data_IF_605579849148
#
_entry.id   IF_605579849148
#
_cell.length_a   1.000
_cell.length_b   1.000
_cell.length_c   1.000
_cell.angle_alpha   90.00
_cell.angle_beta   90.00
_cell.angle_gamma   90.00
#
_symmetry.space_group_name_H-M   'P 1'
#
loop_
_entity.id
_entity.type
_entity.pdbx_description
1 polymer ?
#
# COMPACT_ATOMS: atom_id res chain seq x y z
N UNK A 1 12.10 3.21 20.24
CA UNK A 1 13.83 2.85 19.54
C UNK A 1 13.87 3.48 18.50
N UNK A 2 14.79 3.65 17.79
CA UNK A 2 15.54 4.36 16.30
C UNK A 2 14.63 3.46 15.66
N UNK A 3 14.66 2.05 15.84
CA UNK A 3 14.17 0.96 14.85
C UNK A 3 12.55 1.07 14.97
N UNK A 4 11.84 1.27 15.74
CA UNK A 4 10.24 1.58 15.67
C UNK A 4 10.38 2.90 14.94
N UNK A 5 10.82 3.68 15.13
CA UNK A 5 10.61 4.96 14.07
C UNK A 5 11.46 4.76 12.99
N UNK A 6 11.32 4.02 12.56
CA UNK A 6 12.34 3.52 10.73
C UNK A 6 11.13 2.57 10.60
N UNK A 7 10.05 1.72 11.31
CA UNK A 7 9.07 0.88 10.79
C UNK A 7 7.91 1.79 10.48
N UNK A 8 7.58 2.93 11.37
CA UNK A 8 6.69 4.06 11.47
C UNK A 8 6.56 4.23 10.55
N UNK A 9 7.79 5.26 9.96
CA UNK A 9 7.72 5.68 8.75
C UNK A 9 7.75 5.33 7.63
N UNK A 10 8.35 3.92 7.57
CA UNK A 10 8.27 2.86 6.26
C UNK A 10 6.62 2.28 6.14
N UNK A 11 6.04 2.04 7.80
CA UNK A 11 4.09 2.08 7.66
C UNK A 11 3.40 2.93 6.57
N UNK A 12 4.17 4.42 7.23
CA UNK A 12 3.38 5.66 6.87
C UNK A 12 3.33 5.77 5.45
N UNK A 13 4.86 5.40 4.86
CA UNK A 13 5.02 5.56 2.87
C UNK A 13 4.35 4.32 2.65
N UNK A 14 4.38 3.36 3.10
CA UNK A 14 3.15 2.62 2.70
C UNK A 14 1.86 2.47 2.42
N UNK A 15 1.68 3.10 3.66
CA UNK A 15 -0.27 3.42 3.69
C UNK A 15 -0.40 4.74 2.75
N UNK A 16 0.47 5.65 2.53
CA UNK A 16 0.58 6.69 1.40
C UNK A 16 0.42 6.17 0.33
N UNK A 17 1.51 5.26 -0.53
CA UNK A 17 1.42 4.37 -1.49
C UNK A 17 0.38 3.77 -1.71
N UNK A 18 -0.58 2.88 -0.94
CA UNK A 18 -1.75 2.22 -0.90
C UNK A 18 -2.78 3.08 -1.39
N UNK A 19 -2.78 4.34 -0.60
CA UNK A 19 -3.78 5.18 -0.71
C UNK A 19 -4.12 5.85 -2.47
N UNK A 20 -2.72 5.97 -2.79
CA UNK A 20 -2.48 6.70 -4.23
C UNK A 20 -3.02 5.27 -5.18
N UNK A 21 -2.52 3.83 -4.91
CA UNK A 21 -3.32 3.23 -5.77
C UNK A 21 -4.83 2.92 -5.76
N UNK A 22 -5.67 2.51 -4.22
CA UNK A 22 -6.65 3.08 -4.21
C UNK A 22 -7.12 3.80 -4.92
N UNK A 23 -7.00 5.29 -4.90
CA UNK A 23 -7.50 6.20 -5.63
C UNK A 23 -7.86 5.81 -6.77
N UNK A 24 -6.80 5.42 -7.70
CA UNK A 24 -6.78 5.31 -9.08
C UNK A 24 -7.79 3.78 -9.23
N UNK A 25 -7.66 2.54 -8.63
CA UNK A 25 -8.93 1.89 -8.79
C UNK A 25 -10.30 2.19 -8.16
N UNK A 26 -10.62 3.02 -7.44
CA UNK A 26 -11.81 3.72 -7.85
C UNK A 26 -12.24 4.83 -8.25
N UNK A 27 -11.49 5.20 -8.86
CA UNK A 27 -11.92 6.12 -9.83
C UNK A 27 -12.22 5.31 -10.97
N UNK A 28 -13.93 5.51 -11.56
CA UNK A 28 -14.70 5.14 -12.69
C UNK A 28 -14.03 5.49 -14.22
N UNK A 29 -13.40 6.82 -14.24
CA UNK A 29 -12.97 6.93 -15.47
C UNK A 29 -11.44 6.37 -15.53
N UNK A 30 -10.76 6.24 -14.70
CA UNK A 30 -9.24 5.77 -14.19
C UNK A 30 -9.54 4.07 -15.04
N UNK A 31 -10.69 3.09 -14.39
CA UNK A 31 -11.15 2.00 -14.86
C UNK A 31 -11.63 1.79 -16.37
N UNK A 32 -12.17 2.78 -16.46
CA UNK A 32 -12.93 2.96 -18.24
C UNK A 32 -11.43 3.30 -19.37
N UNK A 33 -10.84 4.15 -18.93
CA UNK A 33 -9.80 4.23 -19.72
C UNK A 33 -8.52 3.35 -19.50
N UNK A 34 -8.35 2.81 -18.80
CA UNK A 34 -7.05 2.47 -18.79
C UNK A 34 -7.08 1.10 -19.16
N UNK A 35 -5.45 0.31 -19.99
CA UNK A 35 -5.95 -1.11 -20.42
C UNK A 35 -5.93 -1.93 -19.42
N UNK A 36 -6.40 -3.26 -19.37
CA UNK A 36 -6.45 -4.30 -18.37
C UNK A 36 -5.28 -4.42 -17.75
N UNK A 37 -4.37 -4.16 -18.44
CA UNK A 37 -2.95 -4.55 -17.68
C UNK A 37 -2.43 -3.79 -16.87
N UNK A 38 -2.71 -2.31 -17.27
CA UNK A 38 -2.47 -1.08 -15.86
C UNK A 38 -3.10 -1.31 -14.79
N UNK A 39 -4.63 -1.81 -15.39
CA UNK A 39 -5.58 -2.34 -13.79
C UNK A 39 -5.46 -3.43 -12.82
N UNK A 40 -4.70 -4.44 -13.58
CA UNK A 40 -4.28 -5.49 -13.00
C UNK A 40 -2.66 -5.66 -12.57
N UNK A 41 -1.88 -4.47 -12.68
CA UNK A 41 -0.75 -3.94 -12.13
C UNK A 41 -1.05 -2.93 -11.46
N UNK A 42 -2.23 -2.47 -11.31
CA UNK A 42 -2.43 -1.13 -9.52
C UNK A 42 -2.75 -2.06 -9.03
N UNK A 43 -3.93 -3.54 -9.25
CA UNK A 43 -4.53 -4.41 -8.47
C UNK A 43 -3.27 -4.88 -7.63
N UNK A 44 -2.13 -5.37 -8.39
CA UNK A 44 -0.93 -6.33 -7.57
C UNK A 44 -0.33 -5.63 -6.73
N UNK A 45 0.08 -4.39 -7.15
CA UNK A 45 0.34 -2.82 -6.06
C UNK A 45 -0.56 -2.92 -5.22
N UNK A 46 -1.93 -2.87 -5.11
CA UNK A 46 -2.54 -3.13 -4.23
C UNK A 46 -2.43 -4.15 -3.05
N UNK A 47 -2.56 -5.42 -3.48
CA UNK A 47 -1.92 -6.36 -2.91
C UNK A 47 -0.45 -6.54 -2.17
N UNK A 48 0.27 -6.10 -2.83
CA UNK A 48 2.05 -5.88 -2.53
C UNK A 48 2.03 -4.85 -0.97
N UNK A 49 1.26 -4.09 -1.10
CA UNK A 49 1.15 -2.97 -0.78
C UNK A 49 0.71 -3.56 0.72
N UNK A 50 -0.71 -4.29 0.65
CA UNK A 50 -1.56 -4.40 1.86
C UNK A 50 -0.85 -5.22 2.78
N UNK A 51 -0.28 -6.43 1.87
CA UNK A 51 1.00 -7.65 2.74
C UNK A 51 1.89 -6.79 3.42
N UNK A 52 2.66 -5.90 2.76
CA UNK A 52 3.78 -5.12 3.26
C UNK A 52 3.24 -4.55 4.71
N UNK A 53 1.93 -3.36 4.59
CA UNK A 53 1.30 -3.20 5.23
C UNK A 53 1.39 -4.32 7.24
N UNK A 54 1.02 -4.85 6.72
CA UNK A 54 0.53 -6.08 7.58
C UNK A 54 1.51 -6.75 8.60
N UNK A 55 2.39 -6.95 7.47
CA UNK A 55 3.89 -7.52 7.71
C UNK A 55 4.17 -6.12 8.78
N UNK A 56 4.15 -5.15 8.22
CA UNK A 56 5.16 -3.79 9.55
C UNK A 56 4.64 -3.70 10.71
N UNK A 57 3.62 -3.71 10.49
CA UNK A 57 2.23 -3.62 11.80
C UNK A 57 2.42 -5.09 12.73
N UNK A 58 2.69 -6.12 12.02
CA UNK A 58 2.87 -7.16 13.01
C UNK A 58 4.60 -7.36 13.92
N UNK A 59 5.45 -6.64 12.90
CA UNK A 59 6.45 -6.09 13.59
C UNK A 59 6.73 -5.24 14.25
N UNK A 60 5.79 -3.92 14.13
CA UNK A 60 5.87 -3.21 15.05
C UNK A 60 4.94 -3.35 16.38
N UNK A 61 3.98 -4.19 16.45
CA UNK A 61 3.28 -4.94 17.52
C UNK A 61 4.31 -5.76 18.67
N UNK A 62 5.02 -6.70 17.94
CA UNK A 62 5.93 -7.46 18.43
C UNK A 62 7.20 -7.00 19.09
N UNK A 63 7.56 -5.13 18.72
CA UNK A 63 8.43 -4.81 19.75
C UNK A 63 7.77 -3.51 20.64
N UNK A 64 6.51 -3.29 20.38
CA UNK A 64 6.05 -2.75 21.65
C UNK A 64 5.51 -2.84 22.49
#
# INVERSE_FOLDING_TARGET
SEEIRKLQEDLKYMQGFLASVEKKLNNPRFLENASAQVIENERKKQADAQNKIVVLQERLKQLQ
#
